data_IF_284375222797
#
_entry.id   IF_284375222797
#
_cell.length_a   1.000
_cell.length_b   1.000
_cell.length_c   1.000
_cell.angle_alpha   90.00
_cell.angle_beta   90.00
_cell.angle_gamma   90.00
#
_symmetry.space_group_name_H-M   'P 1'
#
loop_
_entity.id
_entity.type
_entity.pdbx_description
1 polymer ?
#
# COMPACT_ATOMS: atom_id res chain seq x y z
N UNK A 1 1.79 0.23 -12.20
CA UNK A 1 2.06 0.58 -10.51
C UNK A 1 0.90 0.60 -9.83
N UNK A 2 -0.45 1.21 -10.36
CA UNK A 2 -1.61 1.22 -9.14
C UNK A 2 -1.85 -0.48 -9.24
N UNK A 3 -2.21 -1.25 -9.89
CA UNK A 3 -2.33 -2.22 -9.60
C UNK A 3 -1.72 -2.73 -8.72
N UNK A 4 -0.03 -3.03 -8.76
CA UNK A 4 0.75 -3.83 -8.21
C UNK A 4 0.32 -3.07 -6.51
N UNK A 5 0.47 -2.29 -6.73
CA UNK A 5 0.43 -1.54 -5.27
C UNK A 5 -0.78 -1.85 -4.74
N UNK A 6 -1.87 -2.40 -5.36
CA UNK A 6 -2.56 -2.98 -4.65
C UNK A 6 -2.81 -3.99 -4.12
N UNK A 7 -2.25 -4.87 -5.16
CA UNK A 7 -1.76 -6.29 -4.80
C UNK A 7 -0.70 -6.55 -4.13
N UNK A 8 0.16 -5.73 -3.75
CA UNK A 8 1.00 -5.33 -2.55
C UNK A 8 0.31 -4.83 -1.35
N UNK A 9 -0.29 -4.39 -1.35
CA UNK A 9 -1.29 -3.79 0.38
C UNK A 9 -2.27 -4.91 0.58
N UNK A 10 -3.04 -5.14 -0.10
CA UNK A 10 -3.81 -6.33 -0.21
C UNK A 10 -3.45 -7.32 0.80
N UNK A 11 -2.20 -8.09 -0.02
CA UNK A 11 -1.67 -9.20 0.86
C UNK A 11 -0.53 -8.78 2.09
N UNK A 12 -0.05 -7.25 2.28
CA UNK A 12 0.48 -7.09 3.15
C UNK A 12 -0.42 -7.14 4.63
N UNK A 13 -1.36 -5.99 4.09
CA UNK A 13 -1.98 -5.05 5.62
C UNK A 13 -2.75 -6.24 6.27
N UNK A 14 -3.05 -7.75 5.47
CA UNK A 14 -4.18 -9.05 6.17
C UNK A 14 -2.53 -9.33 7.06
N UNK A 15 -1.51 -9.33 7.14
CA UNK A 15 -0.57 -10.30 7.22
C UNK A 15 0.39 -9.72 8.77
N UNK A 16 0.13 -8.11 8.45
CA UNK A 16 1.08 -7.57 9.51
C UNK A 16 -0.13 -7.52 10.92
N UNK A 17 1.03 -7.62 11.82
CA UNK A 17 0.21 -8.64 12.87
C UNK A 17 0.36 -7.05 14.39
N UNK A 18 1.73 -6.18 13.63
CA UNK A 18 1.95 -4.89 14.06
C UNK A 18 2.31 -3.64 13.28
N UNK A 19 2.00 -2.77 13.73
CA UNK A 19 2.26 -1.51 12.50
C UNK A 19 3.39 -1.35 11.82
N UNK A 20 3.54 -1.50 10.63
CA UNK A 20 4.81 -1.56 9.99
C UNK A 20 5.06 -0.18 9.11
N UNK A 21 6.22 0.42 9.37
CA UNK A 21 7.11 1.14 8.95
C UNK A 21 7.75 1.21 7.55
N UNK A 22 7.55 2.31 6.19
CA UNK A 22 8.15 2.02 4.83
C UNK A 22 8.82 2.81 4.86
N UNK A 23 9.96 2.98 4.69
CA UNK A 23 10.64 4.55 3.95
C UNK A 23 9.91 4.87 2.63
N UNK A 24 10.30 6.32 2.32
CA UNK A 24 10.33 6.34 0.63
C UNK A 24 11.13 6.00 -0.57
N UNK A 25 12.41 5.41 0.32
CA UNK A 25 13.41 5.09 -0.44
C UNK A 25 13.05 3.82 -0.98
N UNK A 26 12.71 2.76 0.21
CA UNK A 26 11.99 1.71 -0.18
C UNK A 26 10.97 1.46 -0.79
N UNK A 27 9.96 1.95 -0.88
CA UNK A 27 9.20 2.49 -1.94
C UNK A 27 9.23 2.80 -3.14
N UNK A 28 10.28 4.19 -3.38
CA UNK A 28 10.70 4.13 -4.94
C UNK A 28 11.89 3.37 -5.61
N UNK A 29 12.43 2.78 -4.65
CA UNK A 29 13.42 1.23 -5.35
C UNK A 29 12.25 -0.10 -5.81
N UNK A 30 10.87 0.05 -5.10
CA UNK A 30 10.00 -1.49 -5.66
C UNK A 30 9.42 -0.63 -6.92
N UNK A 31 8.67 0.33 -6.58
CA UNK A 31 7.91 0.82 -7.45
C UNK A 31 8.00 2.39 -8.49
N UNK A 32 9.34 2.60 -8.34
CA UNK A 32 9.20 3.90 -9.23
C UNK A 32 10.66 4.09 -10.06
N UNK A 33 10.42 2.30 -10.66
CA UNK A 33 11.29 2.49 -11.94
C UNK A 33 10.76 3.67 -13.02
N UNK A 34 11.53 4.84 -13.42
CA UNK A 34 11.03 5.84 -14.39
C UNK A 34 11.03 7.01 -13.84
N UNK A 35 11.31 7.03 -12.44
CA UNK A 35 11.19 8.40 -12.08
C UNK A 35 12.29 8.05 -11.32
N UNK A 36 13.04 9.68 -11.39
CA UNK A 36 14.44 10.07 -11.54
C UNK A 36 14.44 11.49 -10.13
N UNK A 37 13.46 11.86 -9.98
CA UNK A 37 13.16 12.77 -9.01
C UNK A 37 12.20 11.95 -7.73
N UNK A 38 12.71 11.82 -6.35
CA UNK A 38 11.75 11.42 -5.17
C UNK A 38 10.40 12.28 -5.27
N UNK A 39 10.04 13.60 -5.20
CA UNK A 39 9.01 14.27 -5.33
C UNK A 39 7.94 14.08 -6.22
N UNK A 40 7.99 13.88 -7.69
CA UNK A 40 7.76 13.17 -8.41
C UNK A 40 7.02 11.78 -8.32
N UNK A 41 7.63 10.55 -7.50
CA UNK A 41 7.69 9.57 -7.02
C UNK A 41 6.37 9.54 -5.88
N UNK A 42 6.63 10.45 -5.21
CA UNK A 42 5.59 10.66 -3.64
C UNK A 42 4.56 11.27 -4.21
N UNK A 43 4.42 11.88 -5.39
CA UNK A 43 3.31 12.77 -5.85
C UNK A 43 2.52 11.71 -6.28
N UNK A 44 3.32 10.75 -7.42
CA UNK A 44 2.56 9.87 -8.18
C UNK A 44 1.45 9.05 -7.26
N UNK A 45 2.69 8.29 -6.17
CA UNK A 45 2.32 7.02 -5.39
C UNK A 45 1.40 7.58 -4.36
N UNK A 46 1.29 8.48 -3.85
CA UNK A 46 -0.12 9.30 -3.01
C UNK A 46 -1.07 9.21 -4.14
N UNK A 47 -1.39 9.62 -5.55
CA UNK A 47 -2.37 9.24 -6.33
C UNK A 47 -2.96 8.11 -6.15
N UNK A 48 -1.86 6.87 -6.83
CA UNK A 48 -2.00 5.76 -5.99
C UNK A 48 -2.54 5.26 -4.87
N UNK A 49 -2.29 5.83 -4.06
CA UNK A 49 -2.60 5.02 -2.71
C UNK A 49 -4.05 5.46 -2.55
N UNK A 50 -5.23 6.70 -3.17
CA UNK A 50 -6.15 7.72 -3.12
C UNK A 50 -7.08 6.22 -4.06
N UNK A 51 -6.58 5.52 -5.13
CA UNK A 51 -7.21 5.08 -6.21
C UNK A 51 -7.27 3.48 -4.75
N UNK A 52 -6.03 2.82 -4.49
CA UNK A 52 -6.06 1.80 -3.64
C UNK A 52 -7.36 1.98 -2.49
N UNK A 53 -7.07 3.40 -2.07
CA UNK A 53 -8.01 3.55 -0.61
C UNK A 53 -9.42 3.07 -1.21
N UNK A 54 -10.10 4.16 -2.54
CA UNK A 54 -11.37 3.63 -3.47
C UNK A 54 -11.89 2.56 -3.25
N UNK A 55 -10.81 1.02 -3.48
CA UNK A 55 -11.20 -0.03 -3.93
C UNK A 55 -10.87 -0.41 -2.62
N UNK A 56 -9.87 -0.61 -1.25
CA UNK A 56 -9.81 -1.31 -0.82
C UNK A 56 -10.77 -0.31 1.10
N UNK A 57 -11.31 -0.04 1.17
CA UNK A 57 -11.99 0.77 1.89
C UNK A 57 -11.87 0.21 3.67
N UNK A 58 -11.37 -0.95 3.61
CA UNK A 58 -11.17 -1.61 5.00
C UNK A 58 -9.42 -1.12 5.06
N UNK A 59 -8.43 -0.84 4.12
CA UNK A 59 -7.72 -0.25 3.98
C UNK A 59 -6.86 0.84 5.32
N UNK A 60 -5.98 0.24 6.41
CA UNK A 60 -4.96 1.51 7.38
C UNK A 60 -3.91 1.43 7.18
N UNK A 61 -3.72 2.64 6.42
CA UNK A 61 -2.46 2.94 6.03
C UNK A 61 -2.40 4.50 6.28
N UNK A 62 -0.78 5.19 6.36
CA UNK A 62 -1.13 6.93 6.90
C UNK A 62 0.80 7.05 6.09
N UNK A 63 0.99 7.75 5.68
CA UNK A 63 2.16 8.58 4.93
C UNK A 63 2.57 9.87 5.99
N UNK A 64 3.86 9.64 5.98
CA UNK A 64 4.38 11.29 6.50
C UNK A 64 5.80 11.56 5.59
N UNK A 65 6.32 12.78 5.77
CA UNK A 65 7.57 12.99 4.79
C UNK A 65 8.36 11.94 5.06
N UNK A 66 8.75 10.35 5.44
CA UNK A 66 9.71 10.10 5.79
C UNK A 66 9.26 8.73 5.05
N UNK A 67 8.17 7.88 4.98
CA UNK A 67 7.84 6.96 3.99
C UNK A 67 5.99 6.68 4.63
N UNK A 68 5.38 5.41 4.61
CA UNK A 68 4.55 5.01 4.49
C UNK A 68 4.15 3.96 6.01
N UNK A 69 3.42 4.18 6.66
CA UNK A 69 3.05 3.35 8.16
C UNK A 69 1.34 2.45 7.29
N UNK A 70 1.69 1.02 7.97
CA UNK A 70 0.98 -0.08 7.55
C UNK A 70 -0.01 -0.33 8.90
N UNK A 71 -0.81 -0.71 8.84
CA UNK A 71 -1.95 -1.05 10.32
C UNK A 71 -2.37 -2.33 9.35
N UNK A 72 -2.73 -3.58 10.17
CA UNK A 72 -3.46 -4.22 10.45
C UNK A 72 -4.77 -4.08 9.84
N UNK A 73 -4.93 -4.56 8.81
CA UNK A 73 -6.21 -4.41 8.04
C UNK A 73 -6.78 -5.94 7.02
N UNK A 74 -8.36 -6.36 7.25
CA UNK A 74 -8.63 -7.18 6.70
C UNK A 74 -8.19 -7.22 5.26
N UNK A 75 -8.35 -8.58 4.70
CA UNK A 75 -8.01 -8.91 3.44
C UNK A 75 -9.52 -8.12 2.42
N UNK A 76 -9.32 -7.74 1.40
CA UNK A 76 -10.54 -6.85 0.46
C UNK A 76 -11.67 -7.09 0.28
N UNK A 77 -11.28 -9.15 -0.30
CA UNK A 77 -12.38 -9.70 -0.46
C UNK A 77 -11.90 -10.64 0.77
N UNK A 78 -13.44 -10.79 1.70
CA UNK A 78 -13.56 -11.80 2.83
C UNK A 78 -13.96 -12.97 1.81
N UNK A 79 -12.47 -13.64 2.58
CA UNK A 79 -12.58 -15.81 2.18
C UNK A 79 -13.64 -16.17 2.34
N UNK A 80 -14.68 -16.54 1.51
CA UNK A 80 -15.77 -17.27 1.59
C UNK A 80 -15.72 -18.49 1.79
N UNK A 81 -15.36 -18.36 3.10
CA UNK A 81 -15.22 -20.13 3.46
C UNK A 81 -16.04 -21.19 2.68
N UNK A 82 -15.91 -21.75 2.18
CA UNK A 82 -16.57 -22.81 1.53
C UNK A 82 -16.56 -23.79 2.18
N UNK A 83 -17.58 -23.99 3.06
CA UNK A 83 -17.90 -25.44 4.59
C UNK A 83 -17.88 -26.59 2.96
N UNK A 84 -17.13 -27.56 3.23
CA UNK A 84 -17.28 -28.89 2.74
C UNK A 84 -17.39 -29.79 4.09
#
# INVERSE_FOLDING_TARGET
>A
MALDLYAWLAQRLHRVSKKQFITWVSLKEQFGQGYSRMDNFKRMFRHNLMMVYLQYNAARMEDDDNGLTLYHSPPPIRKLLKRL
#
